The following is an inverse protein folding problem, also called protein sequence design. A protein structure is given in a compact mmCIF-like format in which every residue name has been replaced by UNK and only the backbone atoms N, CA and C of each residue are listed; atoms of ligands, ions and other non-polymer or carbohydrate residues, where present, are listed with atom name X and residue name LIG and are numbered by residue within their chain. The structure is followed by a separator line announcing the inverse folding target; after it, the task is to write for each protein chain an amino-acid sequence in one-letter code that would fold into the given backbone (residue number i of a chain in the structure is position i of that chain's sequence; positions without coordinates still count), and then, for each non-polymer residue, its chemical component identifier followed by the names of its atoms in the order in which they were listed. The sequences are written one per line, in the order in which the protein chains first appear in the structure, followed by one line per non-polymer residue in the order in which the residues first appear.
data_IF_631657230137
#
_entry.id   IF_631657230137
#
_cell.length_a   1.000
_cell.length_b   1.000
_cell.length_c   1.000
_cell.angle_alpha   90.00
_cell.angle_beta   90.00
_cell.angle_gamma   90.00
#
_symmetry.space_group_name_H-M   'P 1'
#
loop_
_entity.id
_entity.type
_entity.pdbx_description
1 polymer ?
#
# COMPACT_ATOMS: atom_id res chain seq x y z
N UNK A 1 -26.29 -41.22 0.35
CA UNK A 1 -25.64 -40.04 1.01
C UNK A 1 -24.30 -40.03 0.82
N UNK A 2 -23.94 -39.07 0.19
CA UNK A 2 -22.33 -38.50 0.40
C UNK A 2 -21.93 -37.84 1.67
N UNK A 3 -21.71 -38.51 2.24
CA UNK A 3 -21.06 -36.89 3.56
C UNK A 3 -19.80 -35.90 2.70
N UNK A 4 -20.16 -34.78 3.05
CA UNK A 4 -19.41 -34.13 2.12
C UNK A 4 -18.54 -33.87 3.67
N UNK A 5 -16.98 -34.85 3.21
CA UNK A 5 -16.12 -34.51 3.93
C UNK A 5 -15.34 -32.61 4.30
N UNK A 6 -16.05 -32.40 5.29
CA UNK A 6 -15.51 -30.80 5.85
C UNK A 6 -13.92 -30.78 4.98
N UNK A 7 -13.58 -29.83 4.35
CA UNK A 7 -12.14 -29.42 4.37
C UNK A 7 -11.69 -28.79 5.49
N UNK A 8 -10.47 -29.43 5.79
CA UNK A 8 -10.02 -29.03 7.16
C UNK A 8 -9.94 -27.58 7.33
N UNK A 9 -10.95 -27.19 8.76
CA UNK A 9 -11.03 -25.67 8.72
C UNK A 9 -9.60 -24.90 8.65
N UNK A 10 -9.40 -24.11 7.43
CA UNK A 10 -8.55 -22.95 7.02
C UNK A 10 -7.99 -22.73 7.77
N UNK A 11 -6.42 -23.30 8.46
CA UNK A 11 -5.37 -22.15 9.21
C UNK A 11 -5.13 -20.55 8.93
N UNK A 12 -5.87 -20.15 10.03
CA UNK A 12 -5.59 -18.14 9.45
C UNK A 12 -4.87 -17.92 9.60
N UNK A 13 -4.97 -16.81 8.04
CA UNK A 13 -3.47 -16.74 7.21
C UNK A 13 -3.64 -15.32 8.51
N UNK A 14 -3.71 -14.97 9.12
CA UNK A 14 -3.27 -14.11 10.19
C UNK A 14 -4.00 -14.15 11.48
N UNK A 15 -3.17 -14.22 12.62
CA UNK A 15 -3.44 -14.26 14.13
C UNK A 15 -3.04 -13.27 14.94
N UNK A 16 -3.55 -12.49 15.20
CA UNK A 16 -3.04 -11.38 16.46
C UNK A 16 -3.52 -11.94 17.97
N UNK A 17 -2.71 -12.10 19.04
CA UNK A 17 -2.58 -12.39 20.14
C UNK A 17 -2.34 -11.40 21.23
N UNK A 18 -2.93 -10.87 21.76
CA UNK A 18 -2.90 -10.15 22.68
C UNK A 18 -1.91 -9.18 22.47
N UNK A 19 -2.13 -8.47 21.26
CA UNK A 19 -1.61 -7.25 21.20
C UNK A 19 -1.13 -6.41 21.77
N UNK A 20 -0.08 -5.61 22.62
CA UNK A 20 -0.28 -4.49 23.27
C UNK A 20 1.25 -3.82 22.81
N UNK A 21 0.33 -2.36 22.50
CA UNK A 21 1.89 -1.68 22.07
C UNK A 21 1.42 0.42 22.59
N UNK A 22 2.49 0.60 23.01
CA UNK A 22 2.77 1.75 23.94
C UNK A 22 3.87 2.63 22.85
N UNK A 23 2.82 4.08 22.89
CA UNK A 23 3.81 5.29 22.56
C UNK A 23 4.33 6.36 23.67
N UNK A 24 5.67 5.96 23.94
CA UNK A 24 6.53 7.00 24.97
C UNK A 24 6.76 8.39 24.50
N UNK A 25 6.28 9.35 25.25
CA UNK A 25 6.49 11.24 25.53
C UNK A 25 6.98 11.90 26.67
N UNK A 26 7.20 12.31 26.20
CA UNK A 26 7.32 13.60 27.57
C UNK A 26 6.08 13.89 28.55
N UNK A 27 5.41 13.69 27.79
CA UNK A 27 3.96 14.14 28.86
C UNK A 27 3.56 12.23 29.19
N UNK A 28 4.24 11.32 28.77
CA UNK A 28 3.73 10.32 29.92
C UNK A 28 3.42 9.01 28.58
N UNK A 29 3.26 7.67 28.82
CA UNK A 29 3.02 6.46 28.00
C UNK A 29 1.42 6.57 27.75
N UNK A 30 1.68 6.48 26.20
CA UNK A 30 0.04 6.29 26.05
C UNK A 30 0.11 5.16 24.98
N UNK A 31 -1.15 3.64 25.75
CA UNK A 31 -1.42 2.55 25.59
C UNK A 31 -2.17 2.74 24.68
N UNK A 32 -1.86 2.47 23.42
CA UNK A 32 -2.65 2.52 21.78
C UNK A 32 -3.04 1.27 21.35
N UNK A 33 -2.47 0.68 21.78
CA UNK A 33 -3.47 -0.73 21.48
C UNK A 33 -3.27 -1.81 23.32
N UNK A 34 -4.13 -2.66 23.37
CA UNK A 34 -4.41 -2.83 24.99
C UNK A 34 -4.94 -4.29 24.73
N UNK A 35 -4.21 -5.13 24.93
CA UNK A 35 -4.85 -6.73 24.08
C UNK A 35 -5.41 -7.42 23.34
N UNK A 36 -5.22 -6.57 21.65
CA UNK A 36 -6.27 -6.64 20.96
C UNK A 36 -5.50 -8.39 20.10
N UNK A 37 -6.67 -8.88 20.04
CA UNK A 37 -7.16 -10.47 19.32
C UNK A 37 -7.85 -10.37 18.54
N UNK A 38 -7.25 -11.20 17.24
CA UNK A 38 -8.55 -11.63 16.20
C UNK A 38 -7.55 -11.81 15.08
N UNK A 39 -8.29 -12.87 14.33
CA UNK A 39 -8.10 -13.73 13.38
C UNK A 39 -8.63 -12.92 11.71
N UNK A 40 -7.37 -13.26 10.70
CA UNK A 40 -8.00 -13.54 9.14
C UNK A 40 -8.20 -14.50 8.60
N UNK A 41 -8.32 -14.98 8.12
CA UNK A 41 -8.47 -16.67 7.06
C UNK A 41 -8.39 -16.00 5.78
N UNK A 42 -7.78 -16.94 4.69
CA UNK A 42 -7.38 -16.56 3.55
C UNK A 42 -8.80 -16.08 2.36
N UNK A 43 -8.88 -14.92 1.67
CA UNK A 43 -9.44 -14.40 1.44
C UNK A 43 -10.80 -13.96 1.58
N UNK A 44 -10.66 -13.53 3.19
CA UNK A 44 -11.49 -12.55 3.61
C UNK A 44 -11.06 -10.93 3.77
N UNK A 45 -12.02 -10.17 4.03
CA UNK A 45 -11.37 -9.00 4.11
C UNK A 45 -11.74 -8.48 5.89
N UNK A 46 -10.54 -8.35 6.30
CA UNK A 46 -11.22 -7.46 7.91
C UNK A 46 -11.09 -6.37 7.63
N UNK A 47 -12.32 -5.30 8.41
CA UNK A 47 -12.27 -3.72 8.09
C UNK A 47 -12.17 -3.69 9.99
N UNK A 48 -11.20 -2.85 9.74
CA UNK A 48 -10.59 -2.51 11.70
C UNK A 48 -11.14 -0.78 11.63
N UNK A 49 -12.27 -0.34 12.55
CA UNK A 49 -13.47 1.01 12.21
C UNK A 49 -13.64 1.59 13.37
N UNK A 50 -13.05 2.75 14.02
CA UNK A 50 -13.36 3.35 15.32
C UNK A 50 -12.74 4.94 15.41
N UNK A 51 -13.58 5.74 15.97
CA UNK A 51 -12.61 7.41 16.43
C UNK A 51 -11.11 7.75 15.87
N UNK A 52 -10.72 8.83 15.80
CA UNK A 52 -9.95 9.00 15.83
C UNK A 52 -8.96 8.81 17.27
N UNK A 53 -7.28 8.30 16.59
CA UNK A 53 -7.06 7.80 17.85
C UNK A 53 -6.97 6.69 18.62
N UNK A 54 -8.27 6.15 17.77
CA UNK A 54 -8.44 4.55 19.14
C UNK A 54 -7.27 3.26 18.60
N UNK A 55 -5.81 3.54 17.97
CA UNK A 55 -5.17 2.72 17.63
C UNK A 55 -5.06 1.80 16.65
N UNK A 56 -6.42 2.15 15.74
CA UNK A 56 -6.31 1.29 14.09
C UNK A 56 -4.85 1.70 13.76
N UNK A 57 -4.14 2.64 13.35
CA UNK A 57 -3.22 2.42 12.51
C UNK A 57 -1.82 2.11 13.70
N UNK A 58 -2.39 2.04 14.81
CA UNK A 58 -1.06 1.65 15.72
C UNK A 58 -1.21 -0.12 15.40
N UNK A 59 -2.34 -0.60 15.65
CA UNK A 59 -2.34 -2.08 15.21
C UNK A 59 -1.88 -2.61 14.03
N UNK A 60 -2.05 -1.77 12.72
CA UNK A 60 -1.14 -2.02 11.33
C UNK A 60 0.10 -2.00 11.34
N UNK A 61 0.38 -0.74 11.84
CA UNK A 61 1.83 -0.88 12.44
C UNK A 61 2.80 -1.54 13.19
N UNK A 62 1.88 -2.05 14.15
CA UNK A 62 2.69 -3.13 15.08
C UNK A 62 2.81 -4.23 14.39
N UNK A 63 2.14 -4.60 13.89
CA UNK A 63 1.74 -6.17 12.87
C UNK A 63 2.64 -6.16 11.61
N UNK A 64 2.99 -4.79 11.23
CA UNK A 64 4.38 -4.76 9.83
C UNK A 64 5.50 -4.22 10.45
N UNK A 65 5.57 -4.38 12.09
CA UNK A 65 6.88 -3.70 12.58
C UNK A 65 7.14 -2.50 12.16
N UNK A 66 6.52 -1.41 11.98
CA UNK A 66 6.74 -0.49 11.56
C UNK A 66 6.67 0.76 12.33
N UNK A 67 6.31 0.49 13.50
CA UNK A 67 6.29 1.39 14.71
C UNK A 67 7.80 2.20 15.03
N UNK A 68 7.43 3.80 15.00
CA UNK A 68 8.69 4.69 14.53
C UNK A 68 9.05 4.61 16.36
N UNK A 69 10.83 3.73 16.34
CA UNK A 69 11.59 3.71 17.79
C UNK A 69 12.15 4.97 17.88
N UNK A 70 12.41 5.20 19.12
CA UNK A 70 11.90 4.28 20.32
C UNK A 70 10.33 4.93 20.79
N UNK A 71 9.83 5.69 19.88
CA UNK A 71 8.56 6.38 20.58
C UNK A 71 7.05 5.18 20.88
N UNK A 72 7.65 4.22 19.71
CA UNK A 72 6.36 3.39 19.50
C UNK A 72 6.90 1.99 20.16
N UNK A 73 6.30 1.19 20.80
CA UNK A 73 6.77 -0.20 20.96
C UNK A 73 5.80 -1.58 21.10
N UNK A 74 5.74 -2.85 20.34
CA UNK A 74 4.99 -3.53 21.07
C UNK A 74 5.55 -4.02 22.38
N UNK A 75 4.73 -4.22 23.36
CA UNK A 75 5.05 -4.39 24.83
C UNK A 75 4.70 -5.85 24.87
N UNK A 76 3.68 -7.00 24.30
CA UNK A 76 3.61 -8.30 24.14
C UNK A 76 2.37 -8.52 23.33
N UNK A 77 2.55 -10.00 23.09
CA UNK A 77 1.38 -10.15 22.37
C UNK A 77 2.06 -11.10 20.76
N UNK A 78 1.71 -11.57 19.89
CA UNK A 78 1.84 -12.49 18.59
C UNK A 78 1.20 -11.62 17.42
N UNK A 79 2.18 -11.84 16.36
CA UNK A 79 1.06 -11.70 15.33
C UNK A 79 1.52 -12.39 14.26
N UNK A 80 0.86 -13.80 13.85
CA UNK A 80 1.45 -14.67 12.99
C UNK A 80 0.97 -15.03 11.51
N UNK A 81 1.37 -14.95 10.46
CA UNK A 81 1.36 -15.03 9.48
C UNK A 81 2.00 -16.25 8.94
N UNK A 82 0.79 -17.23 8.40
CA UNK A 82 0.90 -18.69 8.05
C UNK A 82 1.37 -19.42 9.16
N UNK A 83 1.15 -19.15 10.42
CA UNK A 83 1.80 -19.72 11.53
C UNK A 83 2.94 -19.34 12.38
N UNK A 84 4.26 -17.99 11.64
CA UNK A 84 4.82 -17.89 11.87
C UNK A 84 5.06 -16.36 12.89
N UNK A 85 5.63 -16.39 13.65
CA UNK A 85 5.38 -14.85 14.45
C UNK A 85 6.24 -14.27 14.08
N UNK A 86 5.55 -12.84 13.58
CA UNK A 86 6.48 -11.64 12.90
C UNK A 86 7.32 -11.25 13.86
N UNK A 87 7.05 -10.99 15.40
CA UNK A 87 7.58 -10.68 16.16
C UNK A 87 9.32 -10.70 16.41
N UNK A 88 9.05 -12.50 16.15
CA UNK A 88 10.58 -12.99 16.82
C UNK A 88 11.24 -12.60 14.92
N UNK A 89 11.09 -12.23 14.08
CA UNK A 89 11.57 -12.16 13.15
C UNK A 89 13.33 -11.16 13.15
N UNK A 90 14.34 -11.87 13.00
CA UNK A 90 15.43 -10.95 12.78
C UNK A 90 14.88 -9.91 11.47
N UNK A 91 15.64 -8.54 11.56
CA UNK A 91 14.87 -7.83 10.35
C UNK A 91 15.29 -8.08 9.04
N UNK A 92 16.06 -8.92 8.69
CA UNK A 92 16.81 -9.37 7.15
C UNK A 92 15.33 -9.77 6.85
N UNK A 93 14.83 -11.12 7.74
CA UNK A 93 13.55 -12.25 7.58
C UNK A 93 12.20 -11.19 7.49
N UNK A 94 12.32 -10.14 8.55
CA UNK A 94 10.86 -9.41 8.54
C UNK A 94 10.87 -8.38 6.69
N UNK A 95 11.97 -8.14 6.25
CA UNK A 95 12.54 -7.18 5.22
C UNK A 95 11.62 -8.29 4.23
N UNK A 96 12.04 -9.48 4.25
CA UNK A 96 11.44 -10.51 3.22
C UNK A 96 9.85 -10.67 3.42
N UNK A 97 9.38 -10.16 4.54
CA UNK A 97 7.90 -10.85 4.60
C UNK A 97 7.27 -9.27 4.44
N UNK A 98 7.66 -8.25 4.31
CA UNK A 98 7.55 -6.75 3.45
C UNK A 98 7.45 -6.96 2.23
N UNK A 99 6.51 -6.42 1.43
CA UNK A 99 5.98 -6.58 0.01
C UNK A 99 6.17 -7.98 -0.49
N UNK A 100 6.57 -8.69 -0.07
CA UNK A 100 6.54 -10.04 -0.80
C UNK A 100 5.14 -10.77 -0.18
N UNK A 101 5.00 -11.11 1.14
CA UNK A 101 3.97 -11.68 1.75
C UNK A 101 3.02 -10.56 2.33
N UNK A 102 3.48 -9.45 2.39
CA UNK A 102 3.00 -8.59 3.42
C UNK A 102 2.84 -7.46 2.55
N UNK A 103 1.50 -6.74 2.42
CA UNK A 103 2.53 -5.11 1.97
C UNK A 103 1.37 -4.07 2.42
N UNK A 104 1.56 -2.82 2.51
CA UNK A 104 1.21 -1.46 3.10
C UNK A 104 0.51 -0.40 2.33
N UNK A 105 0.02 -0.07 1.89
CA UNK A 105 -0.30 1.31 1.46
C UNK A 105 -0.90 2.71 2.66
N UNK A 106 0.49 3.35 3.02
CA UNK A 106 -0.02 4.48 3.70
C UNK A 106 -1.06 5.29 3.31
N UNK A 107 -1.92 6.14 4.28
CA UNK A 107 -3.05 7.02 4.10
C UNK A 107 -2.58 7.91 3.62
N UNK A 108 -1.15 8.23 3.54
CA UNK A 108 -0.58 9.78 2.67
C UNK A 108 0.16 8.82 1.79
N UNK A 109 -0.14 7.93 0.26
CA UNK A 109 0.29 7.22 -0.31
C UNK A 109 1.33 7.99 -1.31
N UNK A 110 1.34 9.31 -1.21
CA UNK A 110 2.17 10.35 -2.12
C UNK A 110 3.30 10.78 -1.31
N UNK A 111 3.54 10.49 -0.10
CA UNK A 111 4.34 10.53 0.93
C UNK A 111 5.55 9.51 0.74
N UNK A 112 4.98 8.44 0.40
CA UNK A 112 5.80 7.22 0.53
C UNK A 112 6.53 7.05 -1.22
N UNK A 113 6.35 7.73 -1.93
CA UNK A 113 6.79 7.85 -3.64
C UNK A 113 8.33 9.11 -3.54
N UNK A 114 9.45 8.80 -3.45
CA UNK A 114 10.77 9.45 -3.79
C UNK A 114 10.24 10.14 -5.04
N UNK A 115 10.00 11.84 -4.56
CA UNK A 115 9.70 12.63 -5.85
C UNK A 115 10.65 12.68 -7.15
N UNK A 116 11.90 12.15 -6.73
CA UNK A 116 13.37 12.20 -7.51
C UNK A 116 13.80 11.12 -8.14
N UNK A 117 12.90 10.40 -7.93
CA UNK A 117 13.28 8.61 -8.79
C UNK A 117 11.59 8.32 -9.59
N UNK A 118 11.67 7.76 -11.07
CA UNK A 118 10.50 7.73 -11.40
C UNK A 118 10.17 6.51 -11.02
N UNK A 119 8.59 6.48 -11.27
CA UNK A 119 7.59 5.22 -10.36
C UNK A 119 7.78 4.07 -10.85
N UNK A 120 8.52 4.06 -12.51
CA UNK A 120 8.85 2.57 -12.62
C UNK A 120 10.13 2.27 -11.95
N UNK A 121 11.22 3.06 -11.78
CA UNK A 121 12.65 2.56 -10.95
C UNK A 121 11.90 2.46 -9.72
N UNK A 122 10.70 3.08 -8.91
CA UNK A 122 10.52 2.44 -7.46
C UNK A 122 9.79 1.14 -7.41
N UNK A 123 8.99 0.90 -8.31
CA UNK A 123 7.95 -0.74 -8.88
C UNK A 123 9.67 -1.74 -8.67
N UNK A 124 10.09 -0.69 -9.85
CA UNK A 124 11.42 -2.17 -10.15
C UNK A 124 12.02 -2.44 -9.19
N UNK A 125 12.50 -1.70 -8.25
CA UNK A 125 13.50 -1.86 -7.12
C UNK A 125 12.94 -3.12 -5.97
N UNK A 126 11.56 -2.64 -5.84
CA UNK A 126 10.77 -3.71 -4.82
C UNK A 126 10.81 -5.16 -5.40
N UNK A 127 10.67 -5.18 -6.97
CA UNK A 127 10.67 -6.61 -7.55
C UNK A 127 11.82 -7.11 -7.62
N UNK A 128 12.78 -6.18 -7.98
CA UNK A 128 14.28 -7.17 -7.62
C UNK A 128 14.90 -7.44 -6.26
N UNK A 129 14.28 -6.98 -5.74
CA UNK A 129 14.68 -6.74 -4.49
C UNK A 129 14.48 -8.44 -3.42
N UNK A 130 12.66 -8.42 -3.95
CA UNK A 130 12.27 -9.71 -3.45
C UNK A 130 12.38 -10.94 -4.51
N UNK A 131 12.00 -10.70 -5.72
CA UNK A 131 11.98 -11.84 -6.55
C UNK A 131 13.17 -12.07 -7.42
N UNK A 132 14.76 -11.50 -6.77
CA UNK A 132 15.69 -11.58 -7.31
C UNK A 132 15.65 -12.26 -9.54
N UNK A 133 15.20 -11.07 -9.71
CA UNK A 133 14.87 -10.75 -11.26
C UNK A 133 15.86 -10.24 -11.91
N UNK A 134 16.16 -10.28 -13.16
CA UNK A 134 17.01 -8.95 -13.91
C UNK A 134 16.50 -7.89 -14.05
N UNK A 135 16.41 -6.31 -14.51
CA UNK A 135 16.22 -5.38 -14.68
C UNK A 135 15.07 -5.30 -15.70
N UNK A 136 15.05 -6.43 -16.70
CA UNK A 136 14.33 -6.66 -17.80
C UNK A 136 13.11 -6.83 -17.47
N UNK A 137 13.10 -8.02 -16.79
CA UNK A 137 11.75 -8.95 -16.02
C UNK A 137 11.28 -7.98 -15.12
N UNK A 138 12.01 -7.06 -14.12
CA UNK A 138 11.17 -6.26 -13.55
C UNK A 138 10.78 -5.30 -13.96
N UNK A 139 11.55 -4.29 -15.38
CA UNK A 139 10.70 -3.90 -15.90
C UNK A 139 9.32 -4.02 -16.79
N UNK A 140 9.09 -5.28 -17.28
CA UNK A 140 8.04 -5.77 -17.85
C UNK A 140 6.86 -5.95 -17.08
N UNK A 141 7.18 -7.13 -15.51
CA UNK A 141 6.80 -6.41 -14.25
C UNK A 141 5.67 -5.88 -13.53
N UNK A 142 6.89 -4.26 -14.20
CA UNK A 142 6.14 -2.83 -13.65
C UNK A 142 5.32 -2.35 -14.39
N UNK A 143 5.94 -2.92 -15.59
CA UNK A 143 4.53 -2.25 -17.16
C UNK A 143 3.36 -3.04 -16.70
N UNK A 144 3.37 -4.57 -16.87
CA UNK A 144 2.51 -5.26 -16.16
C UNK A 144 1.28 -4.92 -15.24
N UNK A 145 2.01 -4.27 -13.84
CA UNK A 145 1.08 -3.63 -12.47
C UNK A 145 0.65 -2.63 -12.85
N UNK A 146 1.18 -1.30 -13.90
CA UNK A 146 0.76 -0.32 -14.04
C UNK A 146 -0.13 -0.32 -14.95
N UNK A 147 -0.44 -1.31 -15.97
CA UNK A 147 -1.72 -1.40 -16.78
C UNK A 147 -2.89 -2.17 -16.12
N UNK A 148 -2.61 -3.36 -15.05
CA UNK A 148 -3.48 -3.54 -14.05
C UNK A 148 -4.21 -2.53 -13.24
N UNK A 149 -3.50 -1.80 -12.52
CA UNK A 149 -4.19 -0.55 -11.92
C UNK A 149 -4.72 0.57 -12.72
N UNK A 150 -4.77 -0.12 -13.98
CA UNK A 150 -5.37 1.10 -15.09
C UNK A 150 -4.45 2.38 -15.33
N UNK A 151 -3.47 2.68 -15.19
CA UNK A 151 -2.42 3.65 -15.98
C UNK A 151 -2.50 3.37 -17.64
N UNK A 152 -2.80 4.19 -17.61
CA UNK A 152 -2.79 4.61 -19.16
C UNK A 152 -1.59 4.33 -20.05
N UNK A 153 -1.29 4.46 -21.05
CA UNK A 153 -0.18 4.05 -21.60
C UNK A 153 1.08 3.77 -20.68
N UNK A 154 1.29 2.46 -20.05
CA UNK A 154 1.86 2.25 -18.86
C UNK A 154 3.60 2.12 -19.55
N UNK A 155 3.62 1.63 -20.64
CA UNK A 155 4.98 1.41 -20.95
C UNK A 155 5.48 2.94 -21.45
N UNK A 156 4.84 3.86 -21.61
CA UNK A 156 5.46 5.17 -21.71
C UNK A 156 5.84 5.91 -20.83
N UNK A 157 4.50 6.05 -19.69
CA UNK A 157 4.49 6.67 -18.16
C UNK A 157 5.38 5.74 -16.93
N UNK A 158 6.39 4.53 -17.07
CA UNK A 158 6.79 3.95 -16.21
C UNK A 158 8.05 5.06 -15.71
N UNK A 159 8.52 5.52 -16.94
CA UNK A 159 9.71 6.57 -16.88
C UNK A 159 9.39 7.83 -16.39
N UNK A 160 8.21 8.42 -15.93
CA UNK A 160 7.69 9.50 -15.29
C UNK A 160 8.02 9.78 -13.62
N UNK A 161 7.91 10.63 -13.22
CA UNK A 161 8.04 10.93 -11.78
C UNK A 161 6.64 11.10 -10.94
N UNK A 162 6.53 11.13 -10.30
CA UNK A 162 5.64 10.80 -9.42
C UNK A 162 4.47 12.06 -9.65
N UNK A 163 5.13 13.60 -9.08
CA UNK A 163 4.63 14.72 -9.91
C UNK A 163 3.51 14.23 -11.29
N UNK A 164 4.63 14.22 -12.42
CA UNK A 164 3.87 13.82 -13.63
C UNK A 164 2.77 12.68 -13.56
N UNK A 165 2.99 11.94 -12.71
CA UNK A 165 1.58 10.59 -12.65
C UNK A 165 0.48 10.94 -12.28
N UNK A 166 0.46 12.50 -11.94
CA UNK A 166 -1.23 13.18 -12.05
C UNK A 166 -1.34 12.88 -13.16
N UNK A 167 -2.53 12.53 -13.16
CA UNK A 167 -3.65 13.11 -15.02
C UNK A 167 -3.43 13.84 -14.92
N UNK A 168 -3.14 15.35 -14.52
CA UNK A 168 -3.51 16.35 -14.38
C UNK A 168 -2.22 17.38 -15.35
N UNK A 169 -2.43 17.99 -16.76
CA UNK A 169 -1.80 18.19 -17.34
C UNK A 169 -2.23 20.43 -17.82
N UNK A 170 -1.08 20.60 -17.10
CA UNK A 170 -1.30 22.24 -17.28
C UNK A 170 -0.47 23.31 -18.51
N UNK A 171 -1.45 23.54 -19.23
CA UNK A 171 -0.76 24.57 -20.30
C UNK A 171 -0.28 25.70 -19.81
N UNK A 172 0.30 26.53 -20.74
CA UNK A 172 0.79 27.74 -20.67
C UNK A 172 -0.41 28.75 -20.54
N UNK A 173 -1.60 28.39 -21.28
CA UNK A 173 -2.59 29.39 -21.27
C UNK A 173 -3.38 29.37 -20.13
N UNK A 174 -2.57 28.64 -18.66
CA UNK A 174 -3.87 28.10 -17.83
C UNK A 174 -4.45 27.66 -17.48
N UNK A 175 -5.20 26.28 -18.83
CA UNK A 175 -6.18 25.39 -18.50
C UNK A 175 -5.35 24.33 -17.95
N UNK A 176 -6.33 23.24 -16.86
CA UNK A 176 -5.73 21.97 -16.33
C UNK A 176 -6.70 21.08 -16.62
N UNK A 177 -6.25 19.97 -17.28
CA UNK A 177 -7.34 19.08 -17.35
C UNK A 177 -6.58 17.40 -16.31
N UNK A 178 -7.66 17.22 -15.75
CA UNK A 178 -7.77 16.27 -15.01
C UNK A 178 -7.92 14.63 -15.85
N UNK A 179 -7.50 14.30 -15.89
CA UNK A 179 -8.13 12.44 -16.53
C UNK A 179 -7.12 11.23 -16.89
N UNK A 180 -7.60 10.58 -17.48
CA UNK A 180 -6.88 9.42 -18.29
C UNK A 180 -6.38 10.02 -19.44
N UNK A 181 -5.31 9.16 -20.10
CA UNK A 181 -4.27 9.66 -21.21
C UNK A 181 -4.29 8.65 -22.08
N UNK A 182 -4.44 8.62 -23.60
CA UNK A 182 -4.29 7.76 -24.37
C UNK A 182 -3.02 7.89 -25.56
N UNK A 183 -2.07 7.57 -25.88
CA UNK A 183 -1.25 7.88 -26.83
C UNK A 183 -0.75 9.38 -26.90
N UNK A 184 -0.72 10.05 -25.90
CA UNK A 184 -0.27 11.93 -25.88
C UNK A 184 -2.04 12.31 -26.10
N UNK A 185 -2.70 11.94 -26.22
CA UNK A 185 -4.25 12.14 -26.16
C UNK A 185 -4.87 12.16 -24.66
N UNK A 186 -6.04 12.86 -24.42
CA UNK A 186 -6.63 13.18 -23.65
C UNK A 186 -7.75 11.77 -23.79
N UNK A 187 -8.24 11.11 -22.80
CA UNK A 187 -8.49 9.69 -22.86
C UNK A 187 -9.80 9.22 -21.70
N UNK A 188 -10.80 8.79 -21.74
CA UNK A 188 -11.69 8.08 -20.63
C UNK A 188 -12.35 9.28 -20.01
N UNK A 189 -12.54 9.05 -18.80
CA UNK A 189 -13.33 10.00 -18.25
C UNK A 189 -12.52 11.12 -17.44
N UNK A 190 -12.48 12.71 -17.87
CA UNK A 190 -11.74 13.78 -17.43
C UNK A 190 -12.43 14.90 -17.35
N UNK A 191 -11.90 15.79 -16.35
CA UNK A 191 -12.09 17.18 -16.14
C UNK A 191 -11.16 18.12 -16.99
N UNK A 192 -11.19 19.27 -17.71
CA UNK A 192 -10.80 20.11 -18.16
C UNK A 192 -11.10 21.83 -17.83
N UNK A 193 -10.68 22.42 -16.33
CA UNK A 193 -10.33 23.54 -16.22
C UNK A 193 -10.15 24.28 -17.26
N UNK A 194 -10.78 25.21 -17.27
CA UNK A 194 -10.20 26.51 -18.83
C UNK A 194 -9.76 27.26 -18.00
N UNK A 195 -9.34 28.56 -18.53
CA UNK A 195 -8.66 29.39 -18.01
C UNK A 195 -9.36 30.48 -17.80
N UNK A 196 -10.56 30.86 -17.93
CA UNK A 196 -11.60 31.75 -17.53
C UNK A 196 -12.12 31.02 -16.84
N UNK A 197 -11.92 29.68 -15.70
CA UNK A 197 -12.75 29.64 -14.51
C UNK A 197 -13.41 28.45 -15.21
N UNK A 198 -14.07 27.98 -15.89
CA UNK A 198 -15.20 27.26 -16.88
C UNK A 198 -14.89 25.95 -16.71
N UNK A 199 -15.58 25.16 -16.94
CA UNK A 199 -15.15 23.17 -16.45
C UNK A 199 -16.03 22.61 -17.41
N UNK A 200 -15.10 21.15 -18.03
CA UNK A 200 -16.29 20.44 -18.50
C UNK A 200 -15.73 19.14 -18.31
N UNK A 201 -16.44 18.73 -18.12
CA UNK A 201 -16.44 16.78 -17.23
C UNK A 201 -17.17 15.95 -17.76
N UNK A 202 -16.40 15.37 -18.40
CA UNK A 202 -16.91 14.09 -19.74
C UNK A 202 -15.87 13.35 -20.26
N UNK A 203 -16.59 12.35 -20.90
CA UNK A 203 -15.68 10.82 -21.79
C UNK A 203 -14.70 11.80 -22.65
N UNK A 204 -13.43 11.61 -23.01
CA UNK A 204 -12.78 12.03 -24.08
C UNK A 204 -11.76 10.64 -25.01
N UNK A 205 -12.06 10.76 -25.70
CA UNK A 205 -11.52 9.83 -26.91
C UNK A 205 -10.56 9.86 -27.65
#
# INVERSE_FOLDING_TARGET
MAEALSEPESQPLIQVRELTTSFYSRDGVARAVDGVSFELRRGETLGLVGESGCGKSATALSMMRLLQAPAGRVDSGQVLLNGRDLLQLSEAEMCRVRGDDMAMIFQEPMTSLNPVLSCGYQIMEAIILHQNVSKQVARERAIEMLELVGISAPAQRIDEYPHQMSGVMRWPDGREYFGGWANGQRHGQGTLLYADGSMYSGEWR
#
